data_IF_341513616627
#
_entry.id   IF_341513616627
#
_cell.length_a   1.000
_cell.length_b   1.000
_cell.length_c   1.000
_cell.angle_alpha   90.00
_cell.angle_beta   90.00
_cell.angle_gamma   90.00
#
_symmetry.space_group_name_H-M   'P 1'
#
loop_
_entity.id
_entity.type
_entity.pdbx_description
1 polymer ?
#
# COMPACT_ATOMS: atom_id res chain seq x y z
N UNK A 1 -7.06 32.81 47.98
CA UNK A 1 -7.37 32.66 45.90
C UNK A 1 -6.15 31.48 45.80
N UNK A 2 -6.58 30.25 45.06
CA UNK A 2 -5.58 29.11 44.58
C UNK A 2 -5.75 29.77 43.17
N UNK A 3 -4.60 29.69 42.23
CA UNK A 3 -4.20 29.67 40.91
C UNK A 3 -3.97 28.05 40.57
N UNK A 4 -5.02 27.74 40.15
CA UNK A 4 -5.19 26.19 39.40
C UNK A 4 -4.55 26.65 37.96
N UNK A 5 -3.29 26.21 37.90
CA UNK A 5 -2.31 26.44 35.95
C UNK A 5 -3.18 24.88 36.03
N UNK A 6 -3.73 24.70 35.00
CA UNK A 6 -4.07 24.05 34.46
C UNK A 6 -3.24 23.57 32.67
N UNK A 7 -2.09 22.94 32.99
CA UNK A 7 -1.27 22.43 31.62
C UNK A 7 -1.92 21.67 30.80
N UNK A 8 -2.63 22.44 29.55
CA UNK A 8 -2.75 21.09 28.94
C UNK A 8 -2.03 21.08 27.77
N UNK A 9 -1.13 19.48 28.07
CA UNK A 9 0.30 19.55 26.84
C UNK A 9 -0.60 19.16 25.88
N UNK A 10 -1.08 19.89 25.02
CA UNK A 10 -1.17 19.38 23.07
C UNK A 10 0.00 18.50 22.83
N UNK A 11 0.04 16.85 23.03
CA UNK A 11 0.91 16.39 22.63
C UNK A 11 2.83 16.74 22.89
N UNK A 12 3.26 16.38 23.41
CA UNK A 12 4.61 16.81 23.97
C UNK A 12 5.18 15.57 23.05
N UNK A 13 5.83 15.58 21.66
CA UNK A 13 6.21 14.79 20.88
C UNK A 13 7.31 14.87 20.71
N UNK A 14 7.95 13.59 21.33
CA UNK A 14 9.32 13.50 21.45
C UNK A 14 10.07 13.65 20.33
N UNK A 15 10.81 14.45 19.59
CA UNK A 15 11.24 15.13 18.72
C UNK A 15 12.35 14.43 18.03
N UNK A 16 13.25 13.37 19.06
CA UNK A 16 14.21 12.58 18.41
C UNK A 16 13.51 10.97 18.00
N UNK A 17 14.10 10.27 16.82
CA UNK A 17 13.77 9.14 16.87
C UNK A 17 14.75 8.12 17.60
N UNK A 18 14.13 7.35 17.99
CA UNK A 18 14.85 5.90 18.72
C UNK A 18 16.01 4.90 18.10
N UNK A 19 17.01 5.27 18.03
CA UNK A 19 17.84 4.60 17.33
C UNK A 19 18.49 3.05 18.22
N UNK A 20 18.08 1.91 17.50
CA UNK A 20 18.56 0.70 18.27
C UNK A 20 19.44 -0.05 17.14
N UNK A 21 19.98 -1.32 17.53
CA UNK A 21 21.27 -2.36 16.42
C UNK A 21 22.27 -2.19 17.00
N UNK A 22 23.11 -3.11 16.01
CA UNK A 22 24.77 -2.88 16.02
C UNK A 22 24.87 -2.17 14.22
N UNK A 23 25.99 -2.20 14.11
CA UNK A 23 26.77 -1.94 12.57
C UNK A 23 26.09 -2.38 11.48
N UNK A 24 25.42 -3.84 11.68
CA UNK A 24 24.46 -4.33 10.58
C UNK A 24 22.92 -4.76 10.34
N UNK A 25 22.53 -4.04 11.08
CA UNK A 25 21.09 -3.81 11.75
C UNK A 25 20.36 -2.45 12.21
N UNK A 26 20.77 -1.95 12.10
CA UNK A 26 20.22 -0.57 12.95
C UNK A 26 19.42 0.03 12.56
N UNK A 27 17.93 0.15 13.31
CA UNK A 27 16.71 0.31 13.42
C UNK A 27 16.39 2.07 14.00
N UNK A 28 16.35 2.54 12.93
CA UNK A 28 15.57 4.29 13.53
C UNK A 28 13.86 4.10 13.72
N UNK A 29 13.14 3.97 14.58
CA UNK A 29 12.14 4.31 15.11
C UNK A 29 11.71 6.16 15.30
N UNK A 30 10.79 6.39 14.29
CA UNK A 30 10.66 7.67 13.90
C UNK A 30 9.26 7.91 14.14
N UNK A 31 8.36 6.56 14.91
CA UNK A 31 6.92 6.95 15.12
C UNK A 31 6.18 7.47 15.73
N UNK A 32 5.07 7.96 15.70
CA UNK A 32 4.40 9.07 16.89
C UNK A 32 5.07 10.17 16.82
N UNK A 33 6.14 10.91 15.93
CA UNK A 33 6.74 12.14 16.72
C UNK A 33 6.44 13.21 16.30
N UNK A 34 4.85 13.38 15.22
CA UNK A 34 4.90 14.74 14.82
C UNK A 34 5.85 14.96 13.94
N UNK A 35 6.08 14.73 12.99
CA UNK A 35 7.41 14.96 11.85
C UNK A 35 6.55 15.19 10.51
N UNK A 36 6.75 16.21 10.52
CA UNK A 36 6.39 17.10 9.28
C UNK A 36 7.19 16.63 7.62
N UNK A 37 8.44 16.11 7.92
CA UNK A 37 9.07 15.70 7.19
C UNK A 37 9.71 14.52 7.27
N UNK A 38 10.68 13.44 6.30
CA UNK A 38 11.89 12.78 6.50
C UNK A 38 12.85 13.35 7.62
N UNK A 39 13.15 12.59 8.74
CA UNK A 39 14.51 13.51 9.41
C UNK A 39 15.74 13.12 8.64
N UNK A 40 16.57 14.34 9.03
CA UNK A 40 18.04 14.18 8.18
C UNK A 40 19.25 13.96 8.93
N UNK A 41 18.88 13.77 10.10
CA UNK A 41 20.14 13.48 11.01
C UNK A 41 20.03 12.27 11.95
N UNK A 42 19.84 11.57 11.02
CA UNK A 42 19.66 9.91 11.24
C UNK A 42 21.14 9.11 10.80
N UNK A 43 21.67 8.16 11.10
CA UNK A 43 22.83 7.51 10.67
C UNK A 43 22.41 6.77 8.97
N UNK A 44 23.54 6.91 8.03
CA UNK A 44 22.93 6.31 6.68
C UNK A 44 23.35 5.15 6.83
N UNK A 45 23.71 3.92 7.82
CA UNK A 45 23.46 2.98 7.63
C UNK A 45 22.52 1.98 8.71
N UNK A 46 21.31 2.70 8.26
CA UNK A 46 19.88 2.52 9.15
C UNK A 46 19.10 0.91 7.99
N UNK A 47 19.15 0.50 8.36
CA UNK A 47 18.13 -1.02 7.49
C UNK A 47 17.01 -0.97 8.38
N UNK A 48 16.26 -0.30 8.65
CA UNK A 48 14.94 0.00 8.92
C UNK A 48 14.75 1.12 9.24
N UNK A 49 13.55 1.99 8.58
CA UNK A 49 13.17 3.33 8.98
C UNK A 49 11.73 3.44 9.31
N UNK A 50 10.95 3.39 10.65
CA UNK A 50 9.74 3.55 11.16
C UNK A 50 9.50 4.91 11.27
N UNK A 51 8.61 5.50 10.50
CA UNK A 51 8.32 6.90 10.66
C UNK A 51 6.61 6.70 10.24
N UNK A 52 5.73 5.59 11.33
CA UNK A 52 4.38 5.59 11.40
C UNK A 52 4.00 6.76 11.89
N UNK A 53 2.87 6.97 11.42
CA UNK A 53 1.82 7.97 12.62
C UNK A 53 1.99 9.31 13.13
N UNK A 54 2.67 9.81 11.77
CA UNK A 54 3.67 11.58 11.46
C UNK A 54 2.52 12.21 10.82
N UNK A 55 3.21 13.56 10.48
CA UNK A 55 2.67 14.53 9.35
C UNK A 55 2.97 14.72 8.67
N UNK A 56 3.52 13.96 7.87
CA UNK A 56 4.23 13.79 6.70
C UNK A 56 3.16 14.11 5.71
N UNK A 57 3.35 15.29 4.91
CA UNK A 57 2.23 15.60 3.48
C UNK A 57 3.33 15.51 2.39
N UNK A 58 4.42 15.82 2.14
CA UNK A 58 5.48 15.54 0.95
C UNK A 58 6.49 14.78 1.01
N UNK A 59 6.93 14.31 0.12
CA UNK A 59 8.15 13.72 0.24
C UNK A 59 9.19 13.75 -0.92
N UNK A 60 10.17 14.41 -1.01
CA UNK A 60 11.35 15.07 -1.94
C UNK A 60 12.03 13.57 -2.19
N UNK A 61 12.61 14.20 -3.28
CA UNK A 61 13.80 13.12 -4.15
C UNK A 61 14.89 13.24 -3.79
N UNK A 62 15.26 14.05 -2.27
CA UNK A 62 16.34 13.91 -1.36
C UNK A 62 15.69 13.40 0.00
N UNK A 63 14.77 12.89 0.33
CA UNK A 63 14.23 12.57 1.50
C UNK A 63 15.23 10.85 1.88
N UNK A 64 15.13 9.93 1.10
CA UNK A 64 15.89 9.10 1.40
C UNK A 64 17.29 8.46 0.19
N UNK A 65 17.74 9.20 0.00
CA UNK A 65 18.73 9.57 -0.96
C UNK A 65 19.93 8.81 -0.44
N UNK A 66 20.55 8.97 0.82
CA UNK A 66 21.35 8.43 1.53
C UNK A 66 21.34 7.10 2.50
N UNK A 67 20.69 7.02 2.60
CA UNK A 67 19.71 5.68 3.19
C UNK A 67 19.72 4.06 2.05
N UNK A 68 20.76 3.77 1.64
CA UNK A 68 21.37 3.08 0.85
C UNK A 68 21.40 1.70 0.98
N UNK A 69 21.71 1.29 2.66
CA UNK A 69 21.24 0.16 3.02
C UNK A 69 20.21 -0.37 3.50
N UNK A 70 18.93 0.81 3.57
CA UNK A 70 17.83 0.87 3.71
C UNK A 70 17.14 -0.43 3.16
N UNK A 71 16.66 -1.63 4.10
CA UNK A 71 15.69 -3.09 3.64
C UNK A 71 14.44 -2.83 3.85
N UNK A 72 13.74 -1.38 4.91
CA UNK A 72 12.39 -1.48 5.26
C UNK A 72 11.78 -0.29 6.12
N UNK A 73 10.91 0.20 4.64
CA UNK A 73 10.22 1.69 5.13
C UNK A 73 8.89 1.34 5.63
N UNK A 74 8.41 2.08 6.66
CA UNK A 74 7.42 2.08 6.43
C UNK A 74 7.02 3.92 7.13
N UNK A 75 6.25 4.50 6.54
CA UNK A 75 5.19 5.50 6.11
C UNK A 75 4.13 5.25 6.38
N UNK A 76 3.44 4.16 7.34
CA UNK A 76 2.06 4.66 7.50
C UNK A 76 1.39 5.45 8.34
N UNK A 77 0.24 5.71 7.51
CA UNK A 77 -1.21 6.51 8.81
C UNK A 77 -0.18 8.14 8.67
N UNK A 78 0.71 8.43 7.28
CA UNK A 78 0.97 10.15 7.72
C UNK A 78 -0.09 10.54 6.80
N UNK A 79 -0.09 11.56 5.88
CA UNK A 79 -1.10 12.66 5.43
C UNK A 79 -0.22 12.64 4.11
N UNK A 80 0.64 11.88 3.91
CA UNK A 80 1.55 11.90 2.11
C UNK A 80 0.64 12.23 0.94
N UNK A 81 0.76 13.28 0.82
CA UNK A 81 0.23 13.65 -0.63
C UNK A 81 0.30 13.90 -2.43
N UNK A 82 1.91 13.90 -1.66
CA UNK A 82 3.09 14.24 -2.82
C UNK A 82 3.79 13.25 -2.82
N UNK A 83 4.51 12.39 -4.03
CA UNK A 83 5.79 11.92 -4.42
C UNK A 83 6.73 12.46 -5.31
N UNK A 84 7.70 13.03 -5.16
CA UNK A 84 8.20 13.81 -6.07
C UNK A 84 9.15 13.04 -6.74
N UNK A 85 9.14 13.33 -8.25
CA UNK A 85 10.23 11.91 -8.96
C UNK A 85 11.41 11.77 -8.60
N UNK A 86 11.80 10.10 -8.15
CA UNK A 86 12.85 9.64 -8.24
C UNK A 86 13.14 9.58 -6.64
N UNK A 87 11.63 9.84 -5.65
CA UNK A 87 12.05 9.68 -4.37
C UNK A 87 12.49 8.62 -3.39
N UNK A 88 11.95 7.67 -4.01
CA UNK A 88 12.41 5.95 -3.97
C UNK A 88 14.93 5.70 -4.61
N UNK A 89 14.80 7.09 -5.75
CA UNK A 89 16.02 6.48 -5.97
C UNK A 89 17.15 6.32 -5.08
N UNK A 90 18.29 5.14 -5.18
CA UNK A 90 19.33 4.71 -4.68
C UNK A 90 18.75 3.80 -3.43
N UNK A 91 17.42 3.21 -3.40
CA UNK A 91 17.21 2.29 -2.40
C UNK A 91 16.78 0.83 -3.07
N UNK A 92 17.76 0.44 -3.90
CA UNK A 92 17.95 -0.91 -4.57
C UNK A 92 17.88 -2.18 -3.48
N UNK A 93 18.58 -1.67 -2.13
CA UNK A 93 18.39 -2.89 -1.15
C UNK A 93 16.94 -2.97 0.07
N UNK A 94 16.43 -2.34 -1.06
CA UNK A 94 14.85 -1.86 0.09
C UNK A 94 13.69 -3.32 -0.22
N UNK A 95 13.28 -4.12 0.46
CA UNK A 95 12.76 -5.33 0.78
C UNK A 95 11.57 -5.04 0.64
N UNK A 96 11.36 -4.11 1.86
CA UNK A 96 9.88 -4.15 2.18
C UNK A 96 9.30 -2.38 2.66
N UNK A 97 8.49 -1.88 1.75
CA UNK A 97 7.65 -0.82 1.53
C UNK A 97 6.23 -0.65 1.98
N UNK A 98 6.29 0.31 3.06
CA UNK A 98 4.63 0.27 3.07
C UNK A 98 4.49 1.95 3.48
N UNK A 99 3.20 2.23 2.37
CA UNK A 99 3.01 3.45 2.57
C UNK A 99 1.01 3.29 3.06
N UNK A 100 0.45 2.93 3.47
CA UNK A 100 -0.84 2.58 3.83
C UNK A 100 -1.66 3.85 4.85
N UNK A 101 -2.62 4.03 4.04
CA UNK A 101 -3.48 4.91 4.79
C UNK A 101 -2.92 6.49 4.45
N UNK A 102 -2.32 6.93 3.72
CA UNK A 102 -1.89 7.91 3.32
C UNK A 102 -3.23 8.90 2.61
N UNK A 103 -2.62 9.50 1.56
CA UNK A 103 -3.60 10.80 0.99
C UNK A 103 -3.14 10.50 -0.79
N UNK A 104 -2.29 9.76 -1.55
CA UNK A 104 -1.93 9.79 -2.44
C UNK A 104 -2.84 9.63 -3.60
N UNK A 105 -4.22 9.52 -3.33
CA UNK A 105 -5.19 10.04 -4.50
C UNK A 105 -5.49 11.41 -4.76
N UNK A 106 -5.20 12.03 -4.35
CA UNK A 106 -4.92 13.93 -4.58
C UNK A 106 -4.83 13.96 -5.96
N UNK A 107 -5.19 15.45 -6.56
CA UNK A 107 -5.03 15.71 -7.88
C UNK A 107 -3.62 15.09 -8.63
N UNK A 108 -2.78 15.11 -8.17
CA UNK A 108 -1.81 14.49 -8.60
C UNK A 108 -1.43 12.80 -8.65
N UNK A 109 -1.68 12.20 -9.84
CA UNK A 109 -1.28 10.93 -9.44
C UNK A 109 0.10 10.77 -9.30
N UNK A 110 0.32 8.88 -8.82
CA UNK A 110 1.91 8.68 -8.45
C UNK A 110 2.57 9.07 -10.13
N UNK A 111 3.94 9.80 -9.91
CA UNK A 111 4.90 9.64 -10.64
C UNK A 111 5.26 7.70 -11.20
N UNK A 112 4.60 7.62 -12.77
CA UNK A 112 4.61 6.60 -13.70
C UNK A 112 5.62 5.74 -12.93
N UNK A 113 6.50 5.97 -12.72
CA UNK A 113 7.54 5.32 -12.46
C UNK A 113 8.73 5.37 -11.24
N UNK A 114 7.69 5.37 -10.12
CA UNK A 114 8.37 6.12 -8.81
C UNK A 114 8.64 4.99 -8.45
N UNK A 115 8.46 3.39 -8.58
CA UNK A 115 8.91 2.19 -8.03
C UNK A 115 10.16 1.48 -8.60
N UNK A 116 10.00 1.90 -9.96
CA UNK A 116 11.45 1.57 -10.77
C UNK A 116 13.31 1.27 -10.13
N UNK A 117 13.27 1.98 -9.28
CA UNK A 117 14.69 1.76 -8.88
C UNK A 117 14.11 0.88 -7.59
N UNK A 118 13.38 0.35 -6.89
CA UNK A 118 13.04 -0.70 -5.36
C UNK A 118 12.96 -2.04 -6.55
N UNK A 119 14.29 -2.50 -6.74
CA UNK A 119 14.69 -3.73 -7.67
C UNK A 119 14.63 -4.81 -6.63
N UNK A 120 14.65 -4.57 -5.35
CA UNK A 120 14.71 -6.04 -4.45
C UNK A 120 13.37 -6.18 -3.77
N UNK A 121 12.29 -5.51 -4.02
CA UNK A 121 11.53 -4.72 -3.25
C UNK A 121 10.21 -6.52 -3.18
N UNK A 122 10.48 -6.97 -1.99
CA UNK A 122 8.90 -8.00 -2.01
C UNK A 122 7.87 -7.58 -1.72
N UNK A 123 7.77 -6.70 -0.96
CA UNK A 123 6.29 -6.48 -0.63
C UNK A 123 6.46 -4.76 -0.38
N UNK A 124 4.61 -4.62 -1.20
CA UNK A 124 4.66 -3.39 -1.48
C UNK A 124 3.27 -2.72 -1.00
N UNK A 125 2.94 -1.85 0.38
CA UNK A 125 1.86 -1.58 0.41
C UNK A 125 1.74 0.00 0.55
N UNK A 126 0.36 0.02 -0.41
CA UNK A 126 0.13 1.42 -1.06
C UNK A 126 -1.29 1.39 -0.30
N UNK A 127 -2.31 0.28 -0.02
CA UNK A 127 -3.59 0.27 0.01
C UNK A 127 -4.21 1.47 1.13
N UNK A 128 -5.40 1.86 1.58
CA UNK A 128 -6.13 2.86 1.84
C UNK A 128 -5.37 4.51 1.59
N UNK A 129 -4.96 4.38 0.09
CA UNK A 129 -4.71 5.99 0.05
C UNK A 129 -5.92 6.69 -1.13
N UNK A 130 -6.79 5.82 -0.99
CA UNK A 130 -7.91 6.39 -1.98
C UNK A 130 -9.37 7.05 -1.44
N UNK A 131 -8.99 8.36 -0.46
CA UNK A 131 -9.86 8.83 -0.09
C UNK A 131 -10.83 9.55 -0.38
N UNK A 132 -10.95 10.32 -1.49
CA UNK A 132 -11.36 11.04 -2.43
C UNK A 132 -12.05 10.45 -3.70
N UNK A 133 -12.90 9.98 -3.40
CA UNK A 133 -13.71 9.00 -4.52
C UNK A 133 -14.38 9.66 -5.38
N UNK A 134 -14.46 11.21 -5.72
CA UNK A 134 -14.70 11.43 -7.11
C UNK A 134 -14.24 11.16 -8.05
N UNK A 135 -13.20 11.24 -8.02
CA UNK A 135 -12.88 10.34 -9.48
C UNK A 135 -13.13 8.86 -9.60
N UNK A 136 -13.62 8.78 -10.90
CA UNK A 136 -14.09 7.71 -11.47
C UNK A 136 -13.03 6.41 -11.39
N UNK A 137 -12.21 6.85 -12.12
CA UNK A 137 -10.74 5.82 -12.62
C UNK A 137 -9.80 5.99 -11.92
N UNK A 138 -9.05 5.35 -11.46
CA UNK A 138 -7.51 5.48 -10.64
C UNK A 138 -6.41 4.89 -11.85
N UNK A 139 -5.29 5.48 -11.81
CA UNK A 139 -4.48 4.92 -12.27
C UNK A 139 -3.03 4.67 -11.27
N UNK A 140 -2.62 3.45 -11.42
CA UNK A 140 -1.46 3.24 -10.65
C UNK A 140 -0.44 3.28 -11.32
N UNK A 141 0.77 3.64 -10.30
CA UNK A 141 2.00 3.32 -11.33
C UNK A 141 2.48 1.80 -11.87
N UNK A 142 3.90 2.00 -12.63
CA UNK A 142 4.09 1.21 -13.17
C UNK A 142 4.96 -0.03 -12.30
N UNK A 143 4.24 -0.91 -12.30
CA UNK A 143 5.04 -2.26 -11.14
C UNK A 143 6.15 -2.80 -11.79
N UNK A 144 6.16 -2.96 -13.01
CA UNK A 144 6.58 -3.90 -14.28
C UNK A 144 8.51 -3.79 -13.94
N UNK A 145 8.90 -3.06 -13.30
CA UNK A 145 10.37 -3.11 -12.85
C UNK A 145 10.27 -4.15 -11.63
N UNK A 146 9.20 -4.46 -10.61
CA UNK A 146 9.28 -4.92 -9.22
C UNK A 146 9.59 -6.52 -9.37
N UNK A 147 10.62 -7.15 -10.23
CA UNK A 147 10.72 -8.65 -10.61
C UNK A 147 10.18 -9.15 -9.19
N UNK A 148 10.92 -9.12 -8.24
CA UNK A 148 10.90 -9.69 -6.86
C UNK A 148 9.93 -9.40 -6.15
N UNK A 149 8.14 -8.80 -6.56
CA UNK A 149 7.57 -8.46 -5.64
C UNK A 149 7.36 -9.63 -5.51
N UNK A 150 5.98 -10.25 -4.63
CA UNK A 150 5.15 -10.75 -3.66
C UNK A 150 4.02 -10.65 -3.20
N UNK A 151 3.98 -9.98 -2.62
CA UNK A 151 3.10 -9.33 -1.74
C UNK A 151 2.83 -8.19 -2.42
N UNK A 152 1.52 -7.42 -2.79
CA UNK A 152 0.92 -6.26 -3.51
C UNK A 152 -0.38 -5.80 -2.55
N UNK A 153 -0.28 -4.62 -2.03
CA UNK A 153 -1.23 -4.30 -1.20
C UNK A 153 -1.55 -3.35 -1.64
N UNK A 154 -2.98 -2.86 -2.35
CA UNK A 154 -3.64 -1.57 -2.98
C UNK A 154 -5.15 -1.55 -2.70
N UNK A 155 -5.53 -0.35 -3.15
CA UNK A 155 -6.77 0.09 -3.08
C UNK A 155 -7.55 -0.31 -3.96
N UNK A 156 -9.20 -0.86 -4.10
CA UNK A 156 -9.53 -1.32 -4.98
C UNK A 156 -11.01 -0.45 -5.49
N UNK A 157 -10.75 0.18 -6.55
CA UNK A 157 -11.73 1.16 -6.80
C UNK A 157 -12.52 0.37 -8.29
N UNK A 158 -13.73 0.82 -8.73
CA UNK A 158 -14.45 0.73 -9.76
C UNK A 158 -13.69 0.58 -10.82
N UNK A 159 -13.00 1.58 -11.39
CA UNK A 159 -12.51 1.50 -12.71
C UNK A 159 -10.72 1.47 -12.66
N UNK A 160 -10.42 0.69 -11.56
CA UNK A 160 -8.78 0.77 -11.40
C UNK A 160 -8.09 0.38 -12.46
N UNK A 161 -7.25 0.84 -12.86
CA UNK A 161 -5.93 0.49 -13.90
C UNK A 161 -4.91 0.50 -13.26
N UNK A 162 -4.33 -0.84 -12.88
CA UNK A 162 -3.37 -1.56 -12.16
C UNK A 162 -1.91 -1.23 -13.31
N UNK A 163 -2.04 -1.14 -14.66
CA UNK A 163 -0.63 -0.93 -15.16
C UNK A 163 0.38 -1.96 -15.24
N UNK A 164 -0.58 -3.66 -14.81
CA UNK A 164 0.14 -4.46 -14.84
C UNK A 164 0.68 -5.17 -16.02
N UNK A 165 -0.63 -4.66 -17.12
CA UNK A 165 -0.24 -5.50 -18.38
C UNK A 165 1.30 -5.56 -18.78
N UNK A 166 1.79 -6.81 -19.46
CA UNK A 166 3.24 -7.10 -19.73
C UNK A 166 4.31 -6.78 -18.72
N UNK A 167 4.10 -6.65 -17.63
CA UNK A 167 4.45 -6.53 -16.55
C UNK A 167 5.78 -8.04 -16.25
N UNK A 168 6.88 -8.34 -15.98
CA UNK A 168 7.48 -9.62 -15.71
C UNK A 168 7.00 -10.03 -13.88
N UNK A 169 6.19 -9.64 -13.71
CA UNK A 169 5.82 -9.85 -11.99
C UNK A 169 5.64 -11.49 -11.12
N UNK A 170 6.48 -12.28 -12.30
CA UNK A 170 6.10 -13.82 -12.20
C UNK A 170 5.98 -13.92 -10.89
N UNK A 171 6.72 -13.67 -9.96
CA UNK A 171 7.13 -14.14 -8.33
C UNK A 171 5.23 -13.04 -7.53
N UNK A 172 5.01 -12.45 -7.99
CA UNK A 172 3.74 -12.21 -7.28
C UNK A 172 2.93 -13.27 -7.27
N UNK A 173 1.83 -13.12 -5.96
CA UNK A 173 1.48 -14.64 -5.40
C UNK A 173 0.10 -14.11 -4.66
N UNK A 174 0.83 -13.13 -3.72
CA UNK A 174 -0.41 -12.43 -3.16
C UNK A 174 -0.79 -11.41 -3.48
N UNK A 175 -2.22 -10.95 -3.22
CA UNK A 175 -2.92 -9.35 -3.70
C UNK A 175 -3.32 -9.34 -1.72
N UNK A 176 -3.76 -7.86 -1.78
CA UNK A 176 -4.96 -7.37 -0.79
C UNK A 176 -5.28 -6.45 -1.52
N UNK A 177 -6.94 -6.07 -1.57
CA UNK A 177 -7.10 -5.07 -1.58
C UNK A 177 -8.42 -4.62 -0.54
N UNK A 178 -8.24 -3.59 -0.66
CA UNK A 178 -8.85 -2.51 0.27
C UNK A 178 -9.73 -1.86 -0.44
N UNK A 179 -11.37 -2.45 -0.48
CA UNK A 179 -12.45 -2.48 -1.20
C UNK A 179 -13.66 -1.52 -0.47
N UNK A 180 -13.13 -0.54 0.18
CA UNK A 180 -14.06 0.92 1.23
C UNK A 180 -15.25 1.26 -0.26
N UNK A 181 -14.27 1.84 -1.14
CA UNK A 181 -15.18 2.77 -2.04
C UNK A 181 -15.29 2.19 -3.66
N UNK A 182 -15.47 0.35 -3.20
CA UNK A 182 -16.16 -0.40 -4.56
C UNK A 182 -17.45 -0.65 -4.29
N UNK A 183 -18.28 0.19 -5.60
CA UNK A 183 -19.75 -0.15 -5.24
C UNK A 183 -19.67 -1.50 -6.27
N UNK A 184 -18.94 -2.03 -7.05
CA UNK A 184 -19.61 -3.18 -8.04
C UNK A 184 -17.83 -3.90 -8.56
N UNK A 185 -17.64 -4.92 -8.64
CA UNK A 185 -16.92 -5.76 -9.27
C UNK A 185 -17.04 -6.26 -10.69
N UNK A 186 -16.69 -6.24 -11.50
CA UNK A 186 -17.00 -6.82 -12.88
C UNK A 186 -15.80 -7.67 -13.77
N UNK A 187 -16.16 -8.53 -14.70
CA UNK A 187 -14.97 -8.84 -15.08
C UNK A 187 -14.10 -8.26 -15.70
N UNK A 188 -13.89 -6.78 -15.72
CA UNK A 188 -12.69 -5.72 -16.60
C UNK A 188 -12.34 -5.34 -15.33
N UNK A 189 -12.56 -5.64 -14.02
CA UNK A 189 -11.99 -4.97 -12.80
C UNK A 189 -10.31 -5.82 -12.43
N UNK A 190 -9.83 -7.12 -12.93
CA UNK A 190 -8.53 -7.31 -13.10
C UNK A 190 -8.35 -7.47 -14.84
N UNK A 191 -8.62 -7.31 -15.29
CA UNK A 191 -8.11 -7.46 -16.90
C UNK A 191 -6.65 -7.54 -16.87
N UNK A 192 -6.21 -6.58 -16.35
CA UNK A 192 -4.54 -6.66 -16.74
C UNK A 192 -3.95 -7.08 -15.59
N UNK A 193 -4.06 -8.18 -14.52
CA UNK A 193 -3.53 -8.85 -13.72
C UNK A 193 -3.06 -9.99 -13.67
N UNK A 194 -1.79 -10.43 -13.55
CA UNK A 194 -1.06 -11.52 -13.34
C UNK A 194 -2.03 -12.72 -12.96
N UNK A 195 -1.85 -14.01 -14.02
CA UNK A 195 -2.04 -15.36 -13.56
C UNK A 195 -2.17 -15.93 -12.47
N UNK A 196 -0.49 -15.57 -11.90
CA UNK A 196 0.18 -16.13 -11.17
C UNK A 196 -0.23 -16.43 -9.69
N UNK A 197 -1.47 -15.43 -9.70
CA UNK A 197 -2.20 -15.11 -8.49
C UNK A 197 -2.80 -16.65 -7.41
N UNK A 198 -2.08 -16.52 -6.23
CA UNK A 198 -2.80 -17.65 -5.53
C UNK A 198 -3.68 -17.38 -3.98
N UNK A 199 -3.37 -16.39 -3.88
CA UNK A 199 -4.16 -15.64 -2.48
C UNK A 199 -4.86 -14.49 -2.73
N UNK A 200 -5.82 -14.20 -2.67
CA UNK A 200 -6.47 -12.91 -2.58
C UNK A 200 -7.13 -12.30 -1.10
N UNK A 201 -6.79 -11.77 -0.60
CA UNK A 201 -8.10 -10.63 0.85
C UNK A 201 -8.20 -9.57 0.10
N UNK A 202 -9.74 -9.62 0.03
CA UNK A 202 -10.57 -8.37 0.41
C UNK A 202 -10.55 -7.97 1.41
N UNK A 203 -10.55 -6.51 1.76
CA UNK A 203 -10.71 -6.15 3.47
C UNK A 203 -11.90 -4.55 3.29
N UNK A 204 -12.20 -4.31 4.14
CA UNK A 204 -13.16 -3.40 4.65
C UNK A 204 -12.43 -2.97 5.85
N UNK A 205 -13.10 -1.90 6.17
CA UNK A 205 -13.09 -1.14 7.58
C UNK A 205 -14.41 -0.24 7.85
N UNK A 206 -14.76 -0.03 9.18
CA UNK A 206 -15.62 0.70 9.80
C UNK A 206 -15.94 1.83 8.99
N UNK A 207 -16.95 2.12 8.95
CA UNK A 207 -17.59 3.15 7.65
C UNK A 207 -17.69 3.38 6.21
N UNK A 208 -16.73 1.93 6.11
CA UNK A 208 -17.18 1.88 4.23
C UNK A 208 -18.54 1.26 3.62
N UNK A 209 -18.87 2.09 3.01
CA UNK A 209 -19.71 1.24 1.85
C UNK A 209 -19.09 0.38 0.76
N UNK A 210 -18.88 -1.31 1.24
CA UNK A 210 -18.45 -2.56 0.24
C UNK A 210 -19.43 -3.06 -0.72
N UNK A 211 -18.64 -3.10 -1.60
CA UNK A 211 -19.76 -3.76 -2.71
C UNK A 211 -20.51 -4.80 -2.65
N UNK A 212 -21.82 -4.26 -2.82
CA UNK A 212 -22.66 -5.34 -2.86
C UNK A 212 -22.83 -6.41 -4.11
N UNK A 213 -22.61 -5.54 -5.13
CA UNK A 213 -22.50 -6.63 -6.53
C UNK A 213 -21.44 -7.13 -7.28
N UNK A 214 -21.01 -8.16 -6.81
CA UNK A 214 -20.31 -8.87 -7.84
C UNK A 214 -20.55 -9.48 -9.19
N UNK A 215 -20.31 -9.52 -10.47
CA UNK A 215 -20.43 -10.33 -11.71
C UNK A 215 -20.00 -11.28 -11.35
N UNK A 216 -20.43 -12.88 -12.06
CA UNK A 216 -20.25 -13.93 -12.36
C UNK A 216 -18.43 -13.94 -12.96
N UNK A 217 -17.67 -14.54 -12.53
CA UNK A 217 -16.66 -15.23 -12.83
C UNK A 217 -15.62 -13.72 -13.16
N UNK A 218 -15.35 -12.75 -12.11
CA UNK A 218 -14.94 -11.67 -12.39
C UNK A 218 -13.26 -12.27 -11.60
N UNK A 219 -13.32 -13.30 -11.08
CA UNK A 219 -11.81 -13.79 -10.52
C UNK A 219 -11.48 -14.62 -11.68
N UNK A 220 -11.63 -14.78 -12.93
CA UNK A 220 -11.35 -15.70 -13.63
C UNK A 220 -9.96 -15.46 -14.52
N UNK A 221 -9.58 -14.44 -14.27
CA UNK A 221 -7.89 -13.63 -14.67
C UNK A 221 -7.32 -14.68 -13.56
N UNK A 222 -7.82 -15.35 -12.88
CA UNK A 222 -6.86 -16.19 -11.53
C UNK A 222 -7.01 -17.47 -11.42
N UNK A 223 -6.12 -18.24 -12.57
CA UNK A 223 -6.94 -19.77 -12.38
C UNK A 223 -5.91 -20.71 -11.56
N UNK A 224 -4.84 -19.59 -10.88
CA UNK A 224 -3.77 -20.53 -10.10
C UNK A 224 -4.25 -20.21 -8.27
N UNK A 225 -5.95 -19.19 -8.52
CA UNK A 225 -6.16 -18.30 -7.21
C UNK A 225 -6.21 -20.39 -5.88
N UNK A 226 -6.02 -20.11 -4.84
CA UNK A 226 -6.29 -21.05 -3.90
C UNK A 226 -6.94 -20.63 -2.75
N UNK A 227 -6.50 -19.35 -2.27
CA UNK A 227 -7.19 -18.90 -0.71
C UNK A 227 -7.70 -17.76 -1.34
N UNK A 228 -8.87 -17.19 -0.82
CA UNK A 228 -10.15 -16.42 -1.25
C UNK A 228 -10.41 -15.85 0.37
N UNK A 229 -9.68 -14.53 0.70
CA UNK A 229 -10.25 -14.25 1.99
C UNK A 229 -10.97 -12.71 2.20
N UNK A 230 -12.12 -12.96 2.61
CA UNK A 230 -13.21 -11.65 3.06
C UNK A 230 -12.75 -11.46 4.30
N UNK A 231 -12.49 -10.22 4.47
CA UNK A 231 -12.54 -9.67 5.68
C UNK A 231 -13.16 -8.10 5.90
N UNK A 232 -14.34 -8.20 7.09
CA UNK A 232 -15.00 -6.98 7.32
C UNK A 232 -15.59 -6.52 5.99
N UNK A 233 -15.96 -7.35 4.91
CA UNK A 233 -16.83 -7.31 3.77
C UNK A 233 -18.42 -7.29 3.74
N UNK A 234 -19.11 -6.81 3.35
CA UNK A 234 -20.43 -6.83 3.29
C UNK A 234 -20.87 -6.93 1.62
N UNK A 235 -20.99 -8.29 1.86
CA UNK A 235 -21.51 -8.97 0.34
C UNK A 235 -23.26 -9.35 0.51
N UNK A 236 -24.03 -9.39 -0.70
CA UNK A 236 -25.11 -9.88 -0.85
C UNK A 236 -24.51 -11.39 -1.26
N UNK A 237 -25.75 -12.21 -0.48
CA UNK A 237 -25.59 -13.71 -0.76
C UNK A 237 -25.29 -14.56 -1.76
N UNK A 238 -26.20 -13.68 -3.15
CA UNK A 238 -25.94 -14.03 -4.46
C UNK A 238 -25.11 -13.75 -5.19
N UNK A 239 -24.47 -12.08 -4.58
CA UNK A 239 -23.23 -12.13 -5.25
C UNK A 239 -21.92 -12.77 -4.72
N UNK A 240 -21.93 -13.37 -3.40
CA UNK A 240 -20.87 -14.04 -2.94
C UNK A 240 -21.20 -15.45 -3.17
N UNK A 241 -22.08 -15.88 -3.67
CA UNK A 241 -22.61 -17.59 -4.49
C UNK A 241 -21.60 -17.68 -5.75
N UNK A 242 -22.06 -16.50 -6.86
CA UNK A 242 -21.34 -15.92 -8.06
C UNK A 242 -19.98 -16.24 -8.09
N UNK A 243 -18.90 -15.09 -6.82
CA UNK A 243 -17.79 -15.00 -6.61
C UNK A 243 -17.39 -16.55 -6.39
N UNK A 244 -17.99 -17.93 -5.98
CA UNK A 244 -17.14 -19.23 -5.55
C UNK A 244 -17.85 -20.13 -6.85
N UNK A 245 -18.16 -19.42 -8.23
CA UNK A 245 -18.65 -20.16 -9.32
C UNK A 245 -17.36 -21.08 -9.97
N UNK A 246 -16.25 -20.03 -10.64
CA UNK A 246 -15.10 -20.63 -10.88
C UNK A 246 -14.28 -21.70 -10.49
N UNK A 247 -14.20 -21.97 -8.76
CA UNK A 247 -13.71 -23.00 -8.06
C UNK A 247 -14.75 -24.07 -7.78
N UNK A 248 -15.96 -24.34 -8.55
CA UNK A 248 -17.17 -25.27 -8.57
C UNK A 248 -16.69 -26.19 -9.69
N UNK A 249 -15.87 -25.62 -10.63
CA UNK A 249 -15.51 -26.09 -12.07
C UNK A 249 -14.31 -27.05 -11.48
N UNK A 250 -13.55 -26.80 -10.92
CA UNK A 250 -12.07 -26.84 -11.16
C UNK A 250 -12.46 -28.67 -10.53
N UNK A 251 -13.35 -29.21 -10.01
CA UNK A 251 -13.56 -30.70 -9.64
C UNK A 251 -14.11 -31.83 -10.22
N UNK A 252 -13.59 -31.48 -11.83
CA UNK A 252 -14.44 -32.57 -12.58
C UNK A 252 -13.71 -32.49 -13.87
N UNK A 253 -12.39 -32.05 -13.90
CA UNK A 253 -11.38 -31.94 -15.02
C UNK A 253 -10.04 -32.71 -14.07
#
# INVERSE_FOLDING_TARGET
MFLIIILRFSYVYCSSCHITGNAKSKVADCSLRGFLSVPRDLPDDIVKLDLRGNEIVNITAQAFIRYRTLQVLILNNNKISYLEDNTFAGLGTLDKLSMFGNNLDTNESYPLDIFSPLVSLTTLNISRNMKNTNRKTVFYPSFGELYNLTNLAVDLTGDSVFNMSGSNLTKLNTLLFDCCYLDRMTNKTFFDMPSSIVSITFTGHDGCTIFSVAEADFLRPFPSLRILRLKRVCLELESALKMLYPFRKQKNE
#
